data_IF_194907108685
#
_entry.id   IF_194907108685
#
_cell.length_a   1.000
_cell.length_b   1.000
_cell.length_c   1.000
_cell.angle_alpha   90.00
_cell.angle_beta   90.00
_cell.angle_gamma   90.00
#
_symmetry.space_group_name_H-M   'P 1'
#
loop_
_entity.id
_entity.type
_entity.pdbx_description
1 polymer ?
#
# COMPACT_ATOMS: atom_id res chain seq x y z
N UNK A 1 -13.33 3.83 25.01
CA UNK A 1 -11.73 3.89 25.00
C UNK A 1 -11.82 4.00 23.77
N UNK A 2 -10.89 4.50 22.63
CA UNK A 2 -10.74 5.36 21.56
C UNK A 2 -10.37 4.07 20.51
N UNK A 3 -10.58 3.26 19.77
CA UNK A 3 -10.13 1.48 18.91
C UNK A 3 -8.90 2.44 18.25
N UNK A 4 -7.78 1.93 18.62
CA UNK A 4 -6.67 1.77 17.84
C UNK A 4 -6.71 1.86 16.01
N UNK A 5 -6.84 2.67 15.50
CA UNK A 5 -7.27 2.04 13.96
C UNK A 5 -6.14 1.84 13.56
N UNK A 6 -4.74 2.14 13.76
CA UNK A 6 -3.46 1.94 12.96
C UNK A 6 -2.11 1.89 13.89
N UNK A 7 -1.42 1.07 13.57
CA UNK A 7 0.03 0.80 14.46
C UNK A 7 1.15 0.77 13.53
N UNK A 8 2.39 1.04 13.97
CA UNK A 8 3.60 0.43 13.25
C UNK A 8 3.54 -0.68 13.15
N UNK A 9 4.04 -1.46 11.66
CA UNK A 9 3.96 -3.12 12.05
C UNK A 9 4.92 -3.70 13.07
N UNK A 10 5.97 -3.30 12.97
CA UNK A 10 7.13 -3.89 13.70
C UNK A 10 7.01 -3.88 14.78
N UNK A 11 6.46 -2.98 15.55
CA UNK A 11 5.77 -2.12 16.91
C UNK A 11 5.14 -3.57 17.04
N UNK A 12 3.18 -3.44 16.20
CA UNK A 12 2.51 -3.93 16.09
C UNK A 12 3.02 -5.96 17.02
N UNK A 13 4.12 -6.53 15.79
CA UNK A 13 4.63 -7.36 15.50
C UNK A 13 5.39 -7.68 17.16
N UNK A 14 6.20 -6.82 17.28
CA UNK A 14 6.88 -7.00 19.10
C UNK A 14 5.68 -7.31 20.42
N UNK A 15 4.70 -6.29 19.97
CA UNK A 15 4.01 -6.57 20.79
C UNK A 15 2.56 -7.54 20.79
N UNK A 16 2.96 -8.30 19.70
CA UNK A 16 1.63 -9.48 19.66
C UNK A 16 -0.40 -9.06 19.66
N UNK A 17 0.10 -8.04 18.69
CA UNK A 17 -1.10 -7.10 18.19
C UNK A 17 -1.34 -7.15 16.78
N UNK A 18 -0.81 -7.83 16.29
CA UNK A 18 -0.90 -8.15 14.69
C UNK A 18 -2.50 -9.14 14.65
N UNK A 19 -3.64 -8.76 13.76
CA UNK A 19 -5.01 -9.56 13.93
C UNK A 19 -4.43 -11.09 12.83
N UNK A 20 -5.09 -12.14 12.86
CA UNK A 20 -4.66 -13.36 12.44
C UNK A 20 -6.07 -13.17 10.96
N UNK A 21 -6.98 -12.82 11.47
CA UNK A 21 -7.91 -13.25 10.80
C UNK A 21 -8.31 -12.41 9.05
N UNK A 22 -7.37 -11.45 9.16
CA UNK A 22 -7.20 -10.33 8.62
C UNK A 22 -6.47 -8.65 8.59
N UNK A 23 -6.40 -8.25 7.45
CA UNK A 23 -5.37 -6.69 8.42
C UNK A 23 -4.75 -6.50 7.06
N UNK A 24 -4.84 -5.06 6.95
CA UNK A 24 -4.10 -3.92 5.52
C UNK A 24 -2.91 -3.37 6.21
N UNK A 25 -1.79 -3.62 5.41
CA UNK A 25 -0.33 -3.11 5.81
C UNK A 25 -0.29 -2.04 4.26
N UNK A 26 0.03 -1.12 4.83
CA UNK A 26 0.64 0.49 3.83
C UNK A 26 2.28 0.50 4.26
N UNK A 27 2.99 0.29 3.04
CA UNK A 27 4.37 0.58 3.00
C UNK A 27 4.95 1.48 2.43
N UNK A 28 5.84 2.55 2.22
CA UNK A 28 6.50 3.08 1.85
C UNK A 28 8.08 3.25 1.58
N UNK A 29 8.31 3.79 0.20
CA UNK A 29 9.52 4.04 -0.32
C UNK A 29 9.62 4.97 -1.16
N UNK A 30 10.44 6.02 -0.26
CA UNK A 30 10.55 7.72 -0.46
C UNK A 30 12.55 7.07 -1.09
N UNK A 31 12.10 8.29 -2.32
CA UNK A 31 13.83 8.85 -2.46
C UNK A 31 14.33 10.19 -1.74
N UNK A 32 15.33 10.40 -1.36
CA UNK A 32 15.80 11.11 -0.43
C UNK A 32 16.20 12.26 -1.36
N UNK A 33 16.37 12.45 -2.57
CA UNK A 33 16.73 13.52 -3.60
C UNK A 33 15.62 13.97 -4.25
N UNK A 34 14.36 13.11 -4.16
CA UNK A 34 13.37 13.44 -5.44
C UNK A 34 12.01 12.73 -4.42
N UNK A 35 10.71 13.61 -4.59
CA UNK A 35 9.74 13.86 -4.26
C UNK A 35 8.92 12.63 -5.48
N UNK A 36 9.90 11.46 -5.58
CA UNK A 36 9.29 10.21 -6.12
C UNK A 36 9.08 9.47 -5.23
N UNK A 37 7.93 8.84 -5.01
CA UNK A 37 7.66 7.79 -3.77
C UNK A 37 6.52 6.71 -4.50
N UNK A 38 6.72 5.45 -3.50
CA UNK A 38 5.78 4.44 -4.23
C UNK A 38 5.61 4.34 -2.38
N UNK A 39 4.56 3.47 -2.89
CA UNK A 39 3.56 3.02 -1.84
C UNK A 39 2.98 1.74 -2.29
N UNK A 40 2.98 0.72 -1.38
CA UNK A 40 2.53 -0.85 -1.30
C UNK A 40 1.29 -0.86 -0.51
N UNK A 41 0.14 -1.22 -0.88
CA UNK A 41 -0.85 -1.85 0.65
C UNK A 41 -1.00 -3.16 -0.36
N UNK A 42 -0.81 -3.75 1.10
CA UNK A 42 -1.30 -5.10 1.23
C UNK A 42 -2.35 -5.56 2.15
N UNK A 43 -3.57 -6.22 1.57
CA UNK A 43 -4.41 -6.68 2.33
C UNK A 43 -3.98 -8.36 2.88
N UNK A 44 -4.19 -9.30 3.48
CA UNK A 44 -3.61 -10.59 3.90
C UNK A 44 -5.36 -10.96 4.72
N UNK A 45 -5.13 -12.21 4.56
CA UNK A 45 -6.61 -12.90 5.60
C UNK A 45 -6.02 -14.71 5.76
N UNK A 46 -6.49 -14.52 7.08
CA UNK A 46 -5.82 -16.24 6.89
C UNK A 46 -4.74 -16.54 7.71
N UNK A 47 -4.15 -15.88 7.94
CA UNK A 47 -2.69 -15.88 8.48
C UNK A 47 -2.12 -17.16 9.44
N UNK A 48 -1.80 -17.73 8.72
CA UNK A 48 -1.13 -19.51 9.47
C UNK A 48 0.57 -19.36 9.95
N UNK A 49 1.39 -18.09 9.86
CA UNK A 49 2.87 -18.17 10.50
C UNK A 49 3.09 -16.65 9.78
N UNK A 50 3.87 -15.54 11.10
CA UNK A 50 4.65 -14.77 11.05
C UNK A 50 6.41 -14.74 11.65
N UNK A 51 7.26 -14.37 10.46
CA UNK A 51 8.46 -14.21 11.58
C UNK A 51 9.01 -13.25 10.80
N UNK A 52 10.07 -12.77 11.84
CA UNK A 52 10.98 -11.66 11.72
C UNK A 52 11.82 -12.36 10.52
N UNK A 53 12.81 -12.20 9.76
CA UNK A 53 13.57 -12.41 8.75
C UNK A 53 14.80 -10.84 8.82
N UNK A 54 15.82 -11.22 8.33
CA UNK A 54 16.57 -10.31 8.00
C UNK A 54 16.26 -8.70 7.21
N UNK A 55 15.54 -9.26 6.37
CA UNK A 55 14.97 -8.14 5.67
C UNK A 55 14.03 -7.51 5.96
N UNK A 56 13.00 -8.45 6.71
CA UNK A 56 11.71 -7.36 6.95
C UNK A 56 10.81 -8.85 7.79
N UNK A 57 9.15 -8.46 7.83
CA UNK A 57 8.19 -9.38 8.37
C UNK A 57 7.51 -10.45 7.05
N UNK A 58 8.13 -11.44 7.17
CA UNK A 58 7.12 -12.37 6.29
C UNK A 58 5.43 -13.08 6.70
N UNK A 59 4.75 -12.74 6.17
CA UNK A 59 3.60 -13.44 6.44
C UNK A 59 3.42 -14.56 5.76
N UNK A 60 3.04 -15.48 6.30
CA UNK A 60 2.56 -17.08 5.55
C UNK A 60 1.29 -16.89 4.90
N UNK A 61 0.70 -16.25 4.17
CA UNK A 61 -0.51 -16.42 3.41
C UNK A 61 -0.71 -15.55 1.82
N UNK A 62 -1.91 -15.93 1.96
CA UNK A 62 -2.41 -15.38 0.21
C UNK A 62 -2.77 -13.75 1.06
N UNK A 63 -2.27 -12.94 -0.25
CA UNK A 63 -2.06 -11.32 -0.30
C UNK A 63 -2.54 -10.92 -1.68
N UNK A 64 -3.28 -9.66 -1.27
CA UNK A 64 -3.80 -8.93 -2.70
C UNK A 64 -3.10 -7.18 -2.14
N UNK A 65 -2.26 -7.22 -3.46
CA UNK A 65 -1.49 -6.28 -3.04
C UNK A 65 -1.62 -5.12 -4.20
N UNK A 66 -1.99 -3.67 -4.05
CA UNK A 66 -1.92 -2.91 -4.63
C UNK A 66 -0.92 -1.63 -4.73
N UNK A 67 -0.36 -0.87 -6.04
CA UNK A 67 1.05 0.25 -6.41
C UNK A 67 -0.18 1.11 -6.02
N UNK A 68 0.61 1.93 -5.70
CA UNK A 68 0.79 3.77 -5.79
C UNK A 68 1.82 4.23 -5.74
N UNK A 69 2.37 4.51 -6.72
CA UNK A 69 3.46 6.30 -6.71
C UNK A 69 3.39 7.09 -7.50
N UNK A 70 4.27 8.38 -7.05
CA UNK A 70 3.89 9.53 -7.30
C UNK A 70 5.45 9.74 -8.14
N UNK A 71 5.38 10.38 -9.62
CA UNK A 71 6.24 10.78 -10.47
C UNK A 71 6.20 12.52 -10.68
N UNK A 72 7.66 12.89 -10.03
CA UNK A 72 7.44 14.32 -9.77
C UNK A 72 7.56 14.94 -11.16
N UNK A 73 7.45 16.16 -11.79
CA UNK A 73 7.92 16.97 -13.01
C UNK A 73 9.26 16.41 -13.59
N UNK A 74 10.07 16.40 -13.02
CA UNK A 74 11.38 16.47 -13.48
C UNK A 74 12.09 15.06 -13.23
N UNK A 75 11.13 14.42 -13.13
CA UNK A 75 11.34 12.66 -13.21
C UNK A 75 11.82 12.44 -14.42
N UNK A 76 12.92 12.25 -15.30
CA UNK A 76 13.84 11.77 -16.20
C UNK A 76 13.18 10.51 -16.93
N UNK A 77 12.91 9.35 -16.71
CA UNK A 77 12.70 8.21 -16.95
C UNK A 77 10.59 8.09 -17.28
N UNK A 78 9.86 9.57 -17.45
CA UNK A 78 8.65 9.39 -17.34
C UNK A 78 7.52 8.00 -18.65
N UNK A 79 9.31 8.26 -19.64
CA UNK A 79 8.84 7.15 -20.63
C UNK A 79 8.66 5.97 -20.48
N UNK A 80 9.62 5.64 -19.65
CA UNK A 80 9.79 4.08 -19.31
C UNK A 80 9.23 3.77 -18.31
N UNK A 81 8.23 2.17 -18.95
CA UNK A 81 7.26 1.56 -17.95
C UNK A 81 8.13 1.29 -16.96
N UNK A 82 7.05 1.11 -15.93
CA UNK A 82 7.12 1.16 -14.33
C UNK A 82 8.06 -0.14 -13.80
N UNK A 83 7.90 -1.26 -14.47
CA UNK A 83 8.48 -2.39 -14.46
C UNK A 83 10.07 -2.56 -14.78
N UNK A 84 10.11 -1.48 -15.99
CA UNK A 84 11.63 -1.72 -16.73
C UNK A 84 12.65 -0.47 -15.74
N UNK A 85 12.45 -0.06 -15.13
CA UNK A 85 13.01 1.22 -14.46
C UNK A 85 14.18 0.38 -13.36
N UNK A 86 15.36 1.65 -13.29
CA UNK A 86 15.81 1.18 -12.07
C UNK A 86 15.39 0.58 -11.04
N UNK A 87 16.43 -0.65 -10.28
CA UNK A 87 15.34 -0.92 -9.35
C UNK A 87 14.69 0.07 -8.32
N UNK A 88 15.67 1.04 -7.70
CA UNK A 88 15.10 1.59 -6.95
C UNK A 88 13.65 2.94 -7.40
N UNK A 89 13.34 2.75 -8.41
CA UNK A 89 11.94 3.84 -9.58
C UNK A 89 11.01 2.37 -9.64
N UNK A 90 11.72 1.04 -9.24
CA UNK A 90 10.86 0.10 -10.85
C UNK A 90 9.36 -0.50 -9.23
N UNK A 91 8.48 -0.01 -10.29
CA UNK A 91 7.02 -0.63 -9.50
C UNK A 91 6.58 -1.44 -10.56
N UNK A 92 6.40 -2.83 -10.02
CA UNK A 92 5.84 -3.84 -10.94
C UNK A 92 4.51 -3.90 -12.11
N UNK A 93 4.36 -2.69 -12.33
CA UNK A 93 2.84 -2.11 -12.85
C UNK A 93 3.81 -1.60 -14.61
N UNK A 94 2.20 -1.95 -15.40
CA UNK A 94 2.28 -1.43 -16.52
C UNK A 94 1.47 0.14 -16.83
N UNK A 95 1.61 1.05 -17.50
CA UNK A 95 0.76 1.93 -18.07
C UNK A 95 -0.35 1.85 -18.10
N UNK A 96 -0.44 0.65 -18.67
CA UNK A 96 -2.02 0.46 -19.46
C UNK A 96 -2.83 -0.53 -18.67
N UNK A 97 -1.62 -0.87 -17.33
CA UNK A 97 -2.95 -1.32 -16.26
C UNK A 97 -2.91 -0.28 -14.90
N UNK A 98 -2.46 0.69 -15.44
CA UNK A 98 -2.68 1.70 -14.35
C UNK A 98 -3.54 2.79 -14.90
N UNK A 99 -3.72 3.43 -13.60
CA UNK A 99 -4.88 4.17 -13.55
C UNK A 99 -3.70 5.56 -13.37
N UNK A 100 -3.92 7.02 -14.15
CA UNK A 100 -2.62 7.86 -14.18
C UNK A 100 -3.57 9.33 -13.67
N UNK A 101 -3.09 9.54 -12.78
CA UNK A 101 -3.89 11.60 -12.61
C UNK A 101 -2.85 12.37 -12.82
N UNK A 102 -2.74 13.40 -13.67
CA UNK A 102 -1.87 14.15 -13.68
C UNK A 102 -1.96 15.94 -12.72
N UNK A 103 -1.63 15.90 -11.66
CA UNK A 103 -1.66 16.74 -10.27
C UNK A 103 -1.25 18.39 -10.95
N UNK A 104 -1.79 19.49 -10.40
CA UNK A 104 -1.25 20.68 -10.89
C UNK A 104 -0.26 21.28 -11.06
N UNK A 105 1.27 20.96 -10.16
CA UNK A 105 2.28 20.98 -10.55
C UNK A 105 3.03 19.79 -11.11
N UNK A 106 2.12 19.01 -12.35
CA UNK A 106 2.75 18.06 -13.30
C UNK A 106 3.40 16.98 -12.43
N UNK A 107 3.06 16.43 -11.23
CA UNK A 107 3.60 15.31 -10.34
C UNK A 107 2.48 14.21 -11.60
N UNK A 108 2.85 13.06 -11.47
CA UNK A 108 2.02 12.21 -12.06
C UNK A 108 1.60 11.58 -10.69
N UNK A 109 0.14 10.61 -10.45
CA UNK A 109 0.06 9.30 -9.16
C UNK A 109 -0.36 8.59 -10.06
N UNK A 110 -0.08 7.47 -9.89
CA UNK A 110 0.11 6.46 -10.61
C UNK A 110 -0.40 5.24 -9.86
N UNK A 111 -1.63 4.22 -9.81
CA UNK A 111 -1.75 3.15 -9.57
C UNK A 111 -2.31 2.33 -10.22
N UNK A 112 -2.02 1.16 -9.46
CA UNK A 112 -3.02 -0.09 -10.29
C UNK A 112 -4.42 0.11 -10.30
N UNK A 113 -4.84 -0.41 -11.66
CA UNK A 113 -6.22 -1.33 -12.11
C UNK A 113 -6.98 -1.99 -10.94
N UNK A 114 -6.15 -3.20 -10.91
CA UNK A 114 -6.31 -4.59 -10.46
C UNK A 114 -4.82 -5.18 -9.22
N UNK A 115 -5.76 -5.76 -8.49
CA UNK A 115 -4.92 -6.49 -7.25
C UNK A 115 -4.04 -7.01 -8.19
N UNK A 116 -2.27 -7.58 -7.53
CA UNK A 116 -1.60 -8.45 -7.42
C UNK A 116 -1.38 -9.43 -6.87
N UNK A 117 -1.81 -10.71 -6.84
CA UNK A 117 -2.04 -11.77 -5.81
C UNK A 117 -0.41 -12.43 -5.45
N UNK A 118 -0.39 -12.31 -3.93
CA UNK A 118 0.65 -12.99 -3.36
C UNK A 118 0.18 -14.09 -2.95
N UNK A 119 0.33 -15.43 -3.42
CA UNK A 119 0.00 -16.59 -2.95
C UNK A 119 0.93 -17.55 -2.02
N UNK A 120 0.26 -17.61 -1.34
CA UNK A 120 1.28 -18.71 -0.13
C UNK A 120 2.08 -17.96 0.72
N UNK A 121 2.81 -17.03 0.38
CA UNK A 121 3.76 -15.82 1.16
C UNK A 121 3.87 -14.56 0.61
N UNK A 122 3.91 -13.17 1.58
CA UNK A 122 4.66 -12.15 1.21
C UNK A 122 5.54 -11.70 2.31
N UNK A 123 6.38 -10.92 2.57
CA UNK A 123 7.08 -10.16 2.73
C UNK A 123 7.55 -8.61 3.03
N UNK A 124 6.85 -8.05 4.14
CA UNK A 124 6.91 -6.58 4.48
C UNK A 124 8.76 -6.40 4.49
N UNK A 125 8.92 -5.37 3.93
CA UNK A 125 10.06 -5.28 3.54
C UNK A 125 10.50 -4.33 5.10
N UNK A 126 11.40 -4.51 6.02
CA UNK A 126 11.83 -3.54 7.28
C UNK A 126 11.96 -2.07 6.94
N UNK A 127 11.69 -0.85 6.90
CA UNK A 127 11.50 0.21 6.71
C UNK A 127 12.94 0.46 7.05
N UNK A 128 13.66 1.80 6.35
CA UNK A 128 15.12 2.32 6.46
C UNK A 128 14.76 4.28 6.42
N UNK A 129 15.42 5.02 7.08
CA UNK A 129 15.14 5.95 6.85
C UNK A 129 13.71 7.07 7.20
N UNK A 130 13.03 7.52 6.72
CA UNK A 130 11.86 7.85 6.32
C UNK A 130 10.77 6.99 5.87
N UNK A 131 11.11 6.08 5.28
CA UNK A 131 10.59 5.11 5.29
C UNK A 131 9.11 4.57 6.37
N UNK A 132 8.10 3.90 5.99
CA UNK A 132 7.19 2.98 7.22
C UNK A 132 6.69 2.26 6.40
N UNK A 133 6.19 1.66 7.52
CA UNK A 133 5.12 0.45 7.24
C UNK A 133 4.36 0.05 8.67
N UNK A 134 2.48 0.80 8.41
CA UNK A 134 1.77 0.64 9.03
C UNK A 134 0.33 -0.61 8.90
N UNK A 135 0.33 -1.16 9.85
CA UNK A 135 -1.18 -1.92 10.19
C UNK A 135 -2.15 -1.04 10.08
N UNK A 136 -3.21 -1.06 9.73
CA UNK A 136 -4.76 -0.88 9.46
C UNK A 136 -5.21 -2.10 10.36
N UNK A 137 -5.98 -2.05 11.07
CA UNK A 137 -7.23 -2.48 11.77
C UNK A 137 -8.06 -3.31 10.88
N UNK A 138 -8.90 -3.95 11.04
CA UNK A 138 -10.05 -4.19 9.92
C UNK A 138 -11.29 -3.99 10.66
N UNK A 139 -11.36 -2.18 10.89
CA UNK A 139 -12.22 -1.68 11.68
C UNK A 139 -13.28 -1.24 10.09
N UNK A 140 -14.42 -1.15 10.74
CA UNK A 140 -15.66 -0.85 9.68
C UNK A 140 -15.15 0.64 8.92
N UNK A 141 -14.49 1.04 9.19
CA UNK A 141 -14.20 2.70 8.77
C UNK A 141 -12.48 2.45 8.07
N UNK A 142 -12.15 1.90 7.91
CA UNK A 142 -10.60 1.15 7.65
C UNK A 142 -10.13 1.49 6.41
N UNK A 143 -10.88 1.91 5.58
CA UNK A 143 -10.63 2.45 3.96
C UNK A 143 -10.94 4.28 4.50
N UNK A 144 -11.66 4.45 5.02
CA UNK A 144 -11.38 5.87 5.41
C UNK A 144 -10.54 6.81 5.77
N UNK A 145 -9.50 5.46 7.00
CA UNK A 145 -8.42 5.81 7.59
C UNK A 145 -7.59 5.43 6.78
N UNK A 146 -7.47 4.99 5.88
CA UNK A 146 -6.23 4.45 4.63
C UNK A 146 -6.78 5.65 3.52
N UNK A 147 -7.70 6.46 3.20
CA UNK A 147 -7.75 8.16 2.58
C UNK A 147 -7.06 8.69 3.11
N UNK A 148 -7.45 8.80 4.85
CA UNK A 148 -7.28 9.92 5.00
C UNK A 148 -5.43 10.21 5.07
N UNK A 149 -4.57 8.61 5.19
CA UNK A 149 -3.22 8.33 5.24
C UNK A 149 -3.09 8.72 3.90
N UNK A 150 -3.37 8.67 3.10
CA UNK A 150 -3.12 9.21 1.71
C UNK A 150 -2.94 10.43 0.85
N UNK A 151 -4.52 10.74 1.85
CA UNK A 151 -4.08 12.05 1.72
C UNK A 151 -3.62 13.30 2.02
N UNK A 152 -2.97 12.63 3.19
CA UNK A 152 -1.74 13.61 4.09
C UNK A 152 -0.22 13.23 3.21
N UNK A 153 -0.35 11.47 3.36
CA UNK A 153 1.37 11.53 2.66
C UNK A 153 1.55 11.88 1.34
N UNK A 154 0.48 11.99 0.60
CA UNK A 154 0.75 12.37 -0.58
C UNK A 154 0.92 14.08 -1.06
N UNK A 155 0.50 14.43 -0.15
CA UNK A 155 0.60 15.98 0.07
C UNK A 155 1.79 16.50 0.70
N UNK A 156 2.00 15.61 1.97
CA UNK A 156 3.09 15.93 3.06
C UNK A 156 4.71 15.78 2.29
N UNK A 157 4.67 14.67 1.91
CA UNK A 157 5.92 13.85 1.42
C UNK A 157 5.94 13.36 0.37
N UNK A 158 4.92 13.10 -1.10
CA UNK A 158 5.04 13.72 -2.30
C UNK A 158 4.96 14.98 -3.32
N UNK A 159 4.36 15.89 -2.15
CA UNK A 159 4.72 17.17 -2.77
C UNK A 159 3.28 17.35 -3.84
N UNK A 160 2.03 16.29 -3.34
CA UNK A 160 0.90 16.81 -4.44
C UNK A 160 0.51 18.09 -3.94
N UNK A 161 -0.39 18.73 -4.39
CA UNK A 161 -1.04 20.02 -4.15
C UNK A 161 -2.58 19.00 -3.40
N UNK A 162 -3.02 19.78 -2.25
CA UNK A 162 -4.20 19.42 -1.36
C UNK A 162 -5.40 19.02 -1.98
N UNK A 163 -5.77 19.43 -3.10
CA UNK A 163 -6.86 19.39 -4.07
C UNK A 163 -6.99 17.84 -4.52
N UNK A 164 -5.74 17.70 -5.46
CA UNK A 164 -4.74 16.33 -6.22
C UNK A 164 -5.21 15.32 -5.05
N UNK A 165 -4.37 15.78 -4.04
CA UNK A 165 -4.12 14.21 -3.31
C UNK A 165 -5.10 14.15 -2.64
N UNK A 166 -6.35 14.67 -2.22
CA UNK A 166 -7.65 14.51 -1.77
C UNK A 166 -8.80 13.32 -2.67
N UNK A 167 -8.34 13.94 -4.12
CA UNK A 167 -9.57 13.43 -4.92
C UNK A 167 -8.62 11.67 -5.52
N UNK A 168 -7.16 11.53 -5.62
CA UNK A 168 -6.57 10.32 -5.75
C UNK A 168 -6.28 9.47 -4.29
N UNK A 169 -6.29 10.03 -3.12
CA UNK A 169 -6.12 9.07 -2.10
C UNK A 169 -7.89 8.27 -1.94
N UNK A 170 -9.32 9.54 -2.45
CA UNK A 170 -9.99 8.99 -2.08
C UNK A 170 -10.50 8.11 -3.64
N UNK A 171 -10.02 7.96 -4.60
CA UNK A 171 -10.33 7.06 -5.60
C UNK A 171 -9.39 5.84 -5.50
N UNK A 172 -8.12 5.80 -5.14
CA UNK A 172 -7.28 5.20 -4.29
C UNK A 172 -8.12 3.83 -3.37
N UNK A 173 -8.50 4.65 -2.04
CA UNK A 173 -9.12 4.43 -1.22
C UNK A 173 -10.48 2.96 -1.48
N UNK A 174 -11.41 3.72 -2.71
CA UNK A 174 -12.53 3.37 -2.90
C UNK A 174 -12.07 2.16 -4.31
N UNK A 175 -11.50 1.88 -4.56
CA UNK A 175 -10.57 1.07 -5.67
C UNK A 175 -9.93 -0.20 -4.36
N UNK A 176 -9.36 0.36 -3.51
CA UNK A 176 -8.89 -0.81 -2.17
C UNK A 176 -9.94 -1.19 -1.45
N UNK A 177 -10.87 -0.70 -1.05
CA UNK A 177 -12.39 -1.36 -0.63
C UNK A 177 -12.71 -2.23 -1.70
N UNK A 178 -12.99 -2.45 -2.85
CA UNK A 178 -14.05 -2.83 -3.93
C UNK A 178 -13.09 -4.69 -4.22
N UNK A 179 -11.15 -4.25 -3.80
CA UNK A 179 -10.88 -5.41 -4.43
C UNK A 179 -9.63 -5.72 -3.63
N UNK A 180 -9.37 -5.38 -2.32
CA UNK A 180 -8.90 -5.85 -0.90
C UNK A 180 -9.09 -6.16 -0.34
N UNK A 181 -10.54 -6.69 -0.45
CA UNK A 181 -11.41 -7.08 0.81
C UNK A 181 -11.18 -8.85 0.18
N UNK A 182 -11.76 -9.64 1.62
CA UNK A 182 -11.60 -11.23 1.30
C UNK A 182 -13.09 -11.53 1.22
N UNK A 183 -13.72 -12.53 0.18
CA UNK A 183 -14.97 -13.02 0.63
C UNK A 183 -15.07 -13.42 1.90
N UNK A 184 -16.45 -13.24 2.46
CA UNK A 184 -16.62 -13.88 3.58
C UNK A 184 -16.26 -14.97 3.69
N UNK A 185 -15.60 -15.57 4.58
CA UNK A 185 -14.80 -16.86 5.33
C UNK A 185 -15.75 -18.04 5.31
N UNK A 186 -17.15 -17.59 6.00
CA UNK A 186 -18.00 -18.35 5.74
C UNK A 186 -18.51 -19.53 4.62
N UNK A 187 -18.39 -18.56 3.70
CA UNK A 187 -19.34 -19.32 2.05
C UNK A 187 -17.68 -20.20 1.89
N UNK A 188 -16.44 -20.00 1.91
CA UNK A 188 -15.80 -20.92 1.73
C UNK A 188 -15.64 -22.12 2.31
N UNK A 189 -16.01 -22.01 3.95
CA UNK A 189 -16.02 -23.22 4.83
C UNK A 189 -17.70 -23.92 4.73
N UNK A 190 -18.40 -23.27 3.89
CA UNK A 190 -19.82 -24.19 4.04
C UNK A 190 -20.13 -25.15 2.55
N UNK A 191 -18.92 -24.77 2.01
CA UNK A 191 -18.57 -25.56 0.01
C UNK A 191 -17.39 -26.80 0.81
N UNK A 192 -17.77 -27.55 1.81
CA UNK A 192 -16.85 -28.88 1.90
C UNK A 192 -17.48 -29.58 2.79
#
# INVERSE_FOLDING_TARGET
MATVKAMDLFEAYAKQKLPMDQGYIVSSFFKEDSAYSIYEIVSYATLKDIYLTSNGLTFQTNGKKLFLFVEPENYPHKSMEPYCRERDFQVPLRFKDSNIITAKNQSKIIFSKDPQEALSAFTIVKPTGINFAFLFYPLPDVFKSIELFFEQTLNKEAGIPVRDAKNAAKEFALLSSKVLTWPNLEEQNAGK
#
